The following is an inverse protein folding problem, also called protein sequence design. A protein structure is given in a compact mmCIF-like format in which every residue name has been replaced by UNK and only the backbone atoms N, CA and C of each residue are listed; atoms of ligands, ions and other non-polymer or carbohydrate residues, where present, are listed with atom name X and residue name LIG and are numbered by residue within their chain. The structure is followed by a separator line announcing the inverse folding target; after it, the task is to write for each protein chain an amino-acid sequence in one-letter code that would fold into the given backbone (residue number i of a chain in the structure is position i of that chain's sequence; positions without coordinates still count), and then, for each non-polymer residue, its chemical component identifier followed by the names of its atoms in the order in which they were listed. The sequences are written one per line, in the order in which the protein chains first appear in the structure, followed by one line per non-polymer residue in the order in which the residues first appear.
data_IF_101943264631
#
_entry.id   IF_101943264631
#
_cell.length_a   1.000
_cell.length_b   1.000
_cell.length_c   1.000
_cell.angle_alpha   90.00
_cell.angle_beta   90.00
_cell.angle_gamma   90.00
#
_symmetry.space_group_name_H-M   'P 1'
#
loop_
_entity.id
_entity.type
_entity.pdbx_description
1 polymer ?
#
# COMPACT_ATOMS: atom_id res chain seq x y z
N UNK A 1 10.88 -21.87 -2.40
CA UNK A 1 11.91 -20.37 -2.06
C UNK A 1 10.81 -19.64 -1.24
N UNK A 2 9.94 -18.59 -1.21
CA UNK A 2 9.51 -18.04 -0.88
C UNK A 2 8.83 -18.47 0.77
N UNK A 3 7.85 -19.56 0.95
CA UNK A 3 7.72 -20.03 1.94
C UNK A 3 9.00 -20.23 2.99
N UNK A 4 10.43 -20.97 2.16
CA UNK A 4 11.22 -21.15 3.46
C UNK A 4 11.85 -20.11 3.88
N UNK A 5 12.03 -18.86 3.27
CA UNK A 5 12.46 -17.95 3.95
C UNK A 5 11.58 -17.02 4.18
N UNK A 6 10.57 -16.58 4.23
CA UNK A 6 9.46 -16.27 5.56
C UNK A 6 9.30 -17.23 6.65
N UNK A 7 9.42 -18.25 6.58
CA UNK A 7 9.80 -19.52 7.72
C UNK A 7 10.98 -19.03 8.31
N UNK A 8 11.97 -18.79 7.78
CA UNK A 8 13.69 -18.40 8.47
C UNK A 8 13.79 -16.87 9.43
N UNK A 9 12.68 -16.07 8.47
CA UNK A 9 12.84 -14.62 8.85
C UNK A 9 11.87 -14.85 10.20
N UNK A 10 10.64 -15.42 10.31
CA UNK A 10 9.83 -15.77 11.68
C UNK A 10 10.08 -16.15 12.64
N UNK A 11 10.57 -17.34 12.14
CA UNK A 11 11.70 -18.10 13.05
C UNK A 11 12.60 -17.25 14.07
N UNK A 12 13.44 -16.12 13.37
CA UNK A 12 14.50 -15.60 13.48
C UNK A 12 13.85 -14.54 14.54
N UNK A 13 12.43 -13.82 14.15
CA UNK A 13 12.03 -12.65 14.79
C UNK A 13 11.50 -12.82 16.03
N UNK A 14 11.16 -15.00 15.99
CA UNK A 14 10.47 -15.24 17.40
C UNK A 14 11.37 -15.40 18.70
N UNK A 15 12.55 -16.03 18.07
CA UNK A 15 14.28 -16.14 18.92
C UNK A 15 14.64 -14.72 19.46
N UNK A 16 14.25 -13.42 18.67
CA UNK A 16 14.53 -12.43 19.56
C UNK A 16 13.45 -11.52 19.81
N UNK A 17 12.37 -12.16 19.99
CA UNK A 17 11.45 -11.80 20.80
C UNK A 17 10.69 -10.46 20.22
N UNK A 18 10.61 -10.46 18.97
CA UNK A 18 10.30 -8.95 18.45
C UNK A 18 8.61 -9.56 17.71
N UNK A 19 8.02 -8.47 17.93
CA UNK A 19 6.49 -8.90 17.75
C UNK A 19 6.44 -8.75 16.11
N UNK A 20 5.68 -9.58 15.10
CA UNK A 20 5.95 -9.53 14.12
C UNK A 20 4.40 -10.23 13.30
N UNK A 21 4.05 -9.72 12.69
CA UNK A 21 2.54 -9.90 11.60
C UNK A 21 3.14 -10.54 9.96
N UNK A 22 2.86 -11.75 9.52
CA UNK A 22 3.34 -11.39 8.43
C UNK A 22 1.59 -10.97 7.56
N UNK A 23 2.06 -10.40 6.50
CA UNK A 23 0.71 -9.61 5.88
C UNK A 23 0.87 -10.04 4.22
N UNK A 24 -0.48 -9.63 3.48
CA UNK A 24 -1.07 -9.81 2.23
C UNK A 24 -0.36 -11.21 1.68
N UNK A 25 -0.17 -12.28 0.49
CA UNK A 25 -0.01 -12.93 -0.16
C UNK A 25 0.53 -13.88 0.96
N UNK A 26 1.75 -13.55 1.74
CA UNK A 26 2.02 -14.54 2.68
C UNK A 26 1.36 -15.28 3.55
N UNK A 27 0.26 -15.05 3.81
CA UNK A 27 -1.09 -15.53 4.68
C UNK A 27 -2.22 -16.24 3.68
N UNK A 28 -2.45 -15.32 2.40
CA UNK A 28 -3.74 -15.30 1.76
C UNK A 28 -3.58 -16.67 0.90
N UNK A 29 -2.24 -17.25 0.45
CA UNK A 29 -2.02 -17.95 -0.43
C UNK A 29 -2.27 -19.33 -0.19
N UNK A 30 -2.69 -19.59 1.12
CA UNK A 30 -3.17 -21.12 1.54
C UNK A 30 -4.90 -21.14 1.37
N UNK A 31 -5.36 -20.02 0.86
CA UNK A 31 -6.64 -19.90 0.81
C UNK A 31 -7.23 -20.48 -0.93
N UNK A 32 -5.87 -19.96 -1.84
CA UNK A 32 -6.19 -20.51 -3.19
C UNK A 32 -6.19 -21.56 -3.41
N UNK A 33 -6.70 -22.38 -4.03
CA UNK A 33 -6.33 -23.41 -4.42
C UNK A 33 -4.92 -24.45 -4.75
N UNK A 34 -4.28 -23.71 -5.21
CA UNK A 34 -2.85 -23.69 -4.96
C UNK A 34 -2.06 -22.46 -4.57
N UNK A 35 -0.92 -22.86 -3.29
CA UNK A 35 -0.64 -21.94 -2.89
C UNK A 35 0.37 -20.84 -4.32
N UNK A 36 0.94 -21.29 -5.01
CA UNK A 36 1.36 -21.28 -6.33
C UNK A 36 0.64 -20.18 -7.18
N UNK A 37 -1.15 -20.04 -7.01
CA UNK A 37 -1.61 -19.90 -7.78
C UNK A 37 -1.96 -18.09 -7.62
N UNK A 38 -1.24 -18.00 -6.39
CA UNK A 38 -1.20 -16.61 -5.50
C UNK A 38 0.44 -15.88 -5.62
N UNK A 39 0.84 -15.55 -6.91
CA UNK A 39 1.76 -14.84 -6.88
C UNK A 39 2.53 -13.55 -6.02
N UNK A 40 3.40 -13.65 -5.33
CA UNK A 40 3.62 -12.60 -4.67
C UNK A 40 5.23 -11.76 -5.28
N UNK A 41 5.17 -10.59 -4.81
CA UNK A 41 6.30 -9.48 -5.65
C UNK A 41 7.02 -9.70 -4.25
N UNK A 42 6.65 -9.61 -3.11
CA UNK A 42 7.34 -8.88 -1.96
C UNK A 42 7.01 -9.83 -0.67
N UNK A 43 7.65 -9.97 0.15
CA UNK A 43 6.69 -10.55 1.51
C UNK A 43 6.80 -9.27 2.76
N UNK A 44 5.81 -9.47 3.14
CA UNK A 44 5.49 -8.30 3.89
C UNK A 44 5.32 -8.36 5.33
N UNK A 45 6.01 -7.43 6.74
CA UNK A 45 5.75 -7.94 7.68
C UNK A 45 4.98 -6.51 8.21
N UNK A 46 4.34 -6.32 9.09
CA UNK A 46 3.76 -5.58 10.11
C UNK A 46 5.16 -5.64 11.47
N UNK A 47 5.90 -5.08 11.83
CA UNK A 47 7.07 -5.22 12.99
C UNK A 47 6.95 -4.18 14.12
N UNK A 48 7.46 -4.43 15.05
CA UNK A 48 7.37 -2.75 16.30
C UNK A 48 8.80 -2.58 15.77
N UNK A 49 8.86 -0.87 15.24
CA UNK A 49 9.79 -0.50 15.22
C UNK A 49 10.74 0.24 16.29
N UNK A 50 10.66 -0.15 17.38
CA UNK A 50 11.78 -0.33 18.11
C UNK A 50 12.94 -1.16 18.27
N UNK A 51 12.45 -2.22 17.11
CA UNK A 51 13.29 -3.60 17.15
C UNK A 51 13.93 -3.23 15.53
N UNK A 52 13.68 -2.14 15.37
CA UNK A 52 14.75 -1.55 13.54
C UNK A 52 15.73 -2.26 13.64
N UNK A 53 16.75 -2.11 14.69
CA UNK A 53 17.92 -2.46 15.10
C UNK A 53 18.45 -3.91 14.67
N UNK A 54 17.39 -5.25 15.35
CA UNK A 54 17.35 -6.21 15.59
C UNK A 54 17.01 -6.63 14.50
N UNK A 55 16.20 -6.15 13.45
CA UNK A 55 15.37 -6.51 11.97
C UNK A 55 16.41 -6.72 11.16
N UNK A 56 17.87 -5.64 11.46
CA UNK A 56 18.64 -5.08 10.41
C UNK A 56 19.83 -6.43 10.51
N UNK A 57 19.94 -6.39 11.52
CA UNK A 57 20.93 -7.80 12.14
C UNK A 57 20.49 -9.29 11.88
N UNK A 58 19.01 -9.27 11.89
CA UNK A 58 18.71 -10.65 11.49
C UNK A 58 18.77 -10.81 10.17
N UNK A 59 18.40 -9.87 9.15
CA UNK A 59 18.24 -10.03 7.83
C UNK A 59 19.41 -9.96 7.05
N UNK A 60 20.70 -8.85 7.47
CA UNK A 60 21.85 -9.31 7.35
C UNK A 60 22.19 -10.91 7.37
N UNK A 61 22.19 -11.64 8.56
CA UNK A 61 22.59 -12.65 9.04
C UNK A 61 22.53 -13.87 8.11
N UNK A 62 20.80 -13.77 7.87
CA UNK A 62 19.89 -14.42 6.75
C UNK A 62 20.49 -14.21 5.54
N UNK A 63 21.57 -13.39 5.13
CA UNK A 63 22.02 -12.97 3.63
C UNK A 63 21.26 -11.98 2.71
N UNK A 64 20.26 -11.38 3.36
CA UNK A 64 19.84 -10.37 2.74
C UNK A 64 20.74 -9.14 2.63
N UNK A 65 20.52 -7.99 2.12
CA UNK A 65 21.13 -6.31 1.91
C UNK A 65 19.99 -5.39 1.85
N UNK A 66 20.12 -4.90 2.74
CA UNK A 66 19.21 -3.43 2.92
C UNK A 66 19.09 -2.84 1.75
N UNK A 67 18.01 -2.22 1.30
CA UNK A 67 18.13 -1.22 0.15
C UNK A 67 18.49 0.10 0.40
N UNK A 68 19.82 0.79 0.04
CA UNK A 68 19.79 1.86 0.25
C UNK A 68 19.16 3.36 -0.45
N UNK A 69 18.24 2.56 -0.83
CA UNK A 69 17.04 3.87 -1.33
C UNK A 69 15.83 4.08 -0.37
N UNK A 70 15.79 3.11 0.43
CA UNK A 70 14.67 2.90 1.09
C UNK A 70 15.21 3.65 2.60
N UNK A 71 14.49 5.07 2.64
CA UNK A 71 14.69 5.86 3.91
C UNK A 71 14.76 5.49 5.35
N UNK A 72 13.68 4.33 5.52
CA UNK A 72 14.22 3.65 7.01
C UNK A 72 14.71 2.50 7.07
N UNK A 73 15.49 1.82 5.88
CA UNK A 73 16.11 0.76 5.65
C UNK A 73 15.13 -0.48 5.65
N UNK A 74 13.77 -0.16 6.03
CA UNK A 74 12.88 -1.31 5.83
C UNK A 74 12.78 -1.93 4.51
N UNK A 75 13.30 -2.09 3.75
CA UNK A 75 13.24 -2.63 2.68
C UNK A 75 14.63 -3.67 2.15
N UNK A 76 14.31 -4.74 2.37
CA UNK A 76 15.44 -6.13 1.94
C UNK A 76 15.23 -7.13 0.70
N UNK A 77 16.94 -7.13 0.15
CA UNK A 77 17.07 -7.44 -1.18
C UNK A 77 17.56 -8.98 -1.03
N UNK A 78 17.63 -10.37 -1.29
CA UNK A 78 18.25 -11.44 -1.73
C UNK A 78 18.47 -11.76 -3.13
N UNK A 79 19.56 -12.35 -3.39
CA UNK A 79 19.58 -13.22 -4.66
C UNK A 79 18.97 -14.50 -4.95
N UNK A 80 18.57 -15.12 -5.88
CA UNK A 80 18.05 -14.34 -6.74
C UNK A 80 16.85 -13.44 -7.25
N UNK A 81 15.75 -13.46 -6.70
CA UNK A 81 14.67 -12.80 -6.70
C UNK A 81 13.75 -12.78 -5.15
N UNK A 82 14.01 -12.32 -4.29
CA UNK A 82 13.74 -11.94 -3.14
C UNK A 82 13.69 -10.52 -2.34
N UNK A 83 12.37 -10.33 -2.06
CA UNK A 83 12.24 -8.82 -1.68
C UNK A 83 11.26 -8.96 -0.21
N UNK A 84 11.59 -8.42 1.15
CA UNK A 84 11.09 -8.35 2.00
C UNK A 84 11.53 -6.67 2.51
N UNK A 85 9.83 -6.51 3.12
CA UNK A 85 9.33 -5.08 3.29
C UNK A 85 8.98 -5.14 4.65
N UNK A 86 9.54 -4.47 5.52
CA UNK A 86 9.45 -4.13 6.98
C UNK A 86 8.82 -2.83 7.47
N UNK A 87 6.89 -3.10 7.61
CA UNK A 87 6.55 -2.06 8.11
C UNK A 87 6.38 -1.48 9.48
N UNK A 88 6.15 -0.71 9.95
CA UNK A 88 5.87 0.01 11.56
C UNK A 88 4.43 0.01 11.18
N UNK A 89 3.81 0.50 10.11
CA UNK A 89 2.45 0.71 10.06
C UNK A 89 2.10 -0.08 9.20
N UNK A 90 0.34 -0.47 9.25
CA UNK A 90 -0.04 -0.88 8.05
C UNK A 90 -0.49 -0.35 6.54
N UNK A 91 -0.60 0.27 6.71
CA UNK A 91 -0.65 1.86 5.75
C UNK A 91 0.38 2.48 5.55
N UNK A 92 0.77 2.84 4.07
CA UNK A 92 1.65 4.24 4.35
C UNK A 92 0.61 5.33 4.58
N UNK A 93 0.79 6.23 5.40
CA UNK A 93 0.65 7.49 5.95
C UNK A 93 -0.03 8.57 4.73
N UNK A 94 -1.11 8.35 3.76
CA UNK A 94 -1.16 8.56 3.11
C UNK A 94 -1.99 9.26 2.23
N UNK A 95 -3.18 9.42 3.83
CA UNK A 95 -4.34 10.01 3.89
C UNK A 95 -4.82 9.96 5.34
N UNK A 96 -6.40 10.43 5.36
CA UNK A 96 -6.87 10.12 6.57
C UNK A 96 -7.05 9.11 7.25
N UNK A 97 -8.14 8.21 6.27
CA UNK A 97 -8.59 6.81 6.59
C UNK A 97 -7.20 5.71 6.78
N UNK A 98 -5.98 6.02 6.37
CA UNK A 98 -4.96 5.19 6.08
C UNK A 98 -4.35 5.43 7.71
N UNK A 99 -4.20 6.88 8.51
CA UNK A 99 -4.12 6.65 9.46
C UNK A 99 -5.03 6.14 10.17
N UNK A 100 -6.29 6.36 10.14
CA UNK A 100 -7.55 5.57 11.02
C UNK A 100 -7.04 4.06 11.60
N UNK A 101 -6.48 3.37 10.51
CA UNK A 101 -6.14 2.08 11.00
C UNK A 101 -4.81 1.84 11.28
N UNK A 102 -3.74 2.78 11.62
CA UNK A 102 -2.87 2.58 11.73
C UNK A 102 -2.25 2.60 13.16
N UNK A 103 -1.43 2.34 13.94
CA UNK A 103 -0.25 1.08 13.29
C UNK A 103 -0.91 -0.09 13.18
N UNK A 104 -1.83 -0.47 13.33
CA UNK A 104 -2.19 -1.73 13.10
C UNK A 104 -2.57 -2.98 14.37
N UNK A 105 -1.94 -2.91 15.41
CA UNK A 105 -2.02 -3.56 16.11
C UNK A 105 -3.24 -4.04 17.17
N UNK A 106 -4.11 -3.20 17.17
CA UNK A 106 -5.11 -3.05 17.36
C UNK A 106 -6.10 -4.78 16.51
N UNK A 107 -5.94 -4.94 15.65
CA UNK A 107 -6.44 -5.96 14.47
C UNK A 107 -5.32 -7.36 14.78
N UNK A 108 -4.92 -7.19 15.33
CA UNK A 108 -3.84 -8.60 16.02
C UNK A 108 -4.30 -9.18 16.79
N UNK A 109 -3.86 -10.43 16.84
CA UNK A 109 -4.21 -11.70 17.51
C UNK A 109 -3.05 -12.30 18.18
N UNK A 110 -2.21 -12.84 19.26
CA UNK A 110 -1.22 -13.81 19.53
C UNK A 110 -1.58 -15.52 18.51
N UNK A 111 -0.31 -15.92 18.22
CA UNK A 111 -0.22 -17.24 17.68
C UNK A 111 -0.20 -18.97 18.62
N UNK A 112 0.32 -17.98 19.89
CA UNK A 112 0.06 -18.74 21.22
C UNK A 112 0.20 -18.09 22.31
N UNK A 113 0.13 -18.66 23.28
CA UNK A 113 0.14 -17.84 24.51
C UNK A 113 2.05 -17.73 24.45
N UNK A 114 2.18 -16.92 25.43
CA UNK A 114 3.20 -16.07 25.82
C UNK A 114 4.42 -16.14 24.18
N UNK A 115 3.62 -16.27 22.68
CA UNK A 115 4.74 -16.16 21.89
C UNK A 115 4.74 -14.45 21.31
N UNK A 116 5.58 -14.57 20.73
CA UNK A 116 5.83 -12.93 20.26
C UNK A 116 5.33 -12.85 18.69
N UNK A 117 5.14 -13.92 18.32
CA UNK A 117 4.61 -14.26 16.78
C UNK A 117 2.82 -13.66 17.09
N UNK A 118 2.78 -12.85 15.90
CA UNK A 118 1.33 -12.15 16.17
C UNK A 118 0.75 -12.58 15.11
N UNK A 119 -0.79 -12.55 14.85
CA UNK A 119 -1.43 -12.74 13.33
C UNK A 119 -2.54 -11.53 13.25
N UNK A 120 -3.11 -10.98 12.21
CA UNK A 120 -4.35 -10.36 12.46
C UNK A 120 -5.35 -11.34 12.55
N UNK A 121 -6.52 -10.60 13.31
CA UNK A 121 -7.70 -11.50 13.52
C UNK A 121 -8.40 -11.56 12.25
N UNK A 122 -9.20 -12.30 12.28
CA UNK A 122 -10.22 -13.05 10.74
C UNK A 122 -10.53 -11.73 10.17
N UNK A 123 -11.06 -10.64 10.63
CA UNK A 123 -12.07 -9.33 10.44
C UNK A 123 -10.97 -8.66 10.45
N UNK A 124 -9.64 -8.32 11.26
CA UNK A 124 -8.54 -7.56 11.12
C UNK A 124 -7.80 -7.39 9.88
N UNK A 125 -7.97 -8.76 9.22
CA UNK A 125 -7.11 -9.43 8.14
C UNK A 125 -7.81 -9.03 6.73
N UNK A 126 -9.54 -8.94 6.76
CA UNK A 126 -10.32 -8.73 5.77
C UNK A 126 -10.16 -7.11 6.05
N UNK A 127 -10.31 -6.54 7.17
CA UNK A 127 -10.08 -5.29 6.93
C UNK A 127 -9.09 -4.59 6.22
N UNK A 128 -7.93 -5.14 6.17
CA UNK A 128 -7.00 -4.85 5.62
C UNK A 128 -6.33 -4.90 4.28
N UNK A 129 -6.99 -6.58 4.09
CA UNK A 129 -7.10 -6.34 2.39
C UNK A 129 -8.07 -5.16 1.82
N UNK A 130 -9.39 -5.08 2.23
CA UNK A 130 -10.10 -4.19 1.57
C UNK A 130 -9.54 -2.35 1.66
N UNK A 131 -8.76 -2.00 2.93
CA UNK A 131 -8.46 -0.80 3.27
C UNK A 131 -7.16 -0.74 2.03
N UNK A 132 -6.07 -1.58 2.31
CA UNK A 132 -4.93 -1.84 1.47
C UNK A 132 -5.62 -1.55 -0.42
N UNK A 133 -6.28 -1.99 -0.61
CA UNK A 133 -6.97 -2.06 -2.05
C UNK A 133 -7.46 -0.34 -1.85
N UNK A 134 -8.23 0.17 -1.12
CA UNK A 134 -8.71 1.43 -1.07
C UNK A 134 -7.67 2.17 -1.35
N UNK A 135 -6.04 1.84 -0.57
CA UNK A 135 -4.82 2.96 -0.63
C UNK A 135 -4.34 2.89 -1.70
N UNK A 136 -4.22 1.43 -2.60
CA UNK A 136 -3.87 1.22 -3.94
C UNK A 136 -4.62 2.52 -5.18
N UNK A 137 -5.87 2.05 -4.55
CA UNK A 137 -7.21 3.29 -5.85
C UNK A 137 -6.88 4.54 -5.43
N UNK A 138 -7.14 5.30 -3.88
CA UNK A 138 -6.22 6.29 -4.08
C UNK A 138 -4.91 6.89 -4.56
N UNK A 139 -4.16 5.93 -4.54
CA UNK A 139 -2.66 5.95 -4.91
C UNK A 139 -2.77 6.16 -6.90
N UNK A 140 -2.93 5.43 -7.47
CA UNK A 140 -2.93 5.08 -8.81
C UNK A 140 -3.50 4.19 -9.68
N UNK A 141 -4.74 3.16 -8.34
CA UNK A 141 -5.37 2.06 -8.97
C UNK A 141 -4.87 0.67 -8.35
N UNK A 142 -5.79 0.06 -8.41
CA UNK A 142 -5.34 -1.44 -8.18
C UNK A 142 -5.83 -2.55 -9.03
N UNK A 143 -4.97 -3.70 -8.89
CA UNK A 143 -5.25 -5.06 -10.26
C UNK A 143 -6.40 -5.65 -9.80
N UNK A 144 -6.83 -6.71 -10.44
CA UNK A 144 -7.50 -7.61 -10.72
C UNK A 144 -7.16 -8.77 -9.44
N UNK A 145 -5.63 -8.95 -8.96
CA UNK A 145 -5.46 -9.71 -7.69
C UNK A 145 -6.08 -9.04 -6.31
N UNK A 146 -6.45 -8.08 -6.32
CA UNK A 146 -6.67 -7.15 -5.48
C UNK A 146 -8.67 -7.68 -4.83
N UNK A 147 -8.91 -7.45 -6.10
CA UNK A 147 -10.28 -7.59 -6.23
C UNK A 147 -10.64 -9.69 -5.64
N UNK A 148 -9.64 -10.56 -6.92
CA UNK A 148 -9.84 -11.70 -6.18
C UNK A 148 -9.04 -12.36 -5.04
N UNK A 149 -8.12 -11.35 -4.29
CA UNK A 149 -8.01 -11.36 -2.84
C UNK A 149 -9.17 -11.34 -2.06
N UNK A 150 -9.92 -10.54 -1.88
CA UNK A 150 -11.05 -10.29 -1.03
C UNK A 150 -12.29 -11.22 -1.35
N UNK A 151 -12.19 -11.94 -2.88
CA UNK A 151 -13.47 -13.46 -3.38
C UNK A 151 -12.50 -14.48 -2.08
N UNK A 152 -11.51 -14.56 -2.68
CA UNK A 152 -10.96 -15.78 -2.08
C UNK A 152 -11.14 -15.38 -0.42
N UNK A 153 -10.60 -14.98 0.09
CA UNK A 153 -10.71 -14.43 1.83
C UNK A 153 -12.59 -14.88 2.54
N UNK A 154 -13.09 -13.79 1.36
CA UNK A 154 -15.11 -14.41 1.63
C UNK A 154 -15.55 -15.42 1.41
N UNK A 155 -14.78 -16.21 0.68
CA UNK A 155 -15.16 -17.23 0.16
C UNK A 155 -15.25 -18.38 1.32
N UNK A 156 -13.74 -18.01 2.38
CA UNK A 156 -13.77 -19.17 3.71
C UNK A 156 -14.29 -18.37 4.73
N UNK A 157 -14.09 -17.43 5.07
CA UNK A 157 -14.66 -16.94 6.36
C UNK A 157 -15.91 -15.66 6.40
N UNK A 158 -16.42 -15.48 4.88
CA UNK A 158 -17.74 -14.71 5.13
C UNK A 158 -18.90 -15.33 6.37
N UNK A 159 -19.18 -16.62 6.87
CA UNK A 159 -19.69 -16.75 7.21
C UNK A 159 -19.40 -16.69 8.75
N UNK A 160 -18.41 -17.03 9.13
CA UNK A 160 -17.52 -16.41 10.23
C UNK A 160 -17.46 -14.98 11.37
N UNK A 161 -17.23 -14.27 10.17
CA UNK A 161 -16.83 -12.89 10.18
C UNK A 161 -18.11 -11.62 11.29
N UNK A 162 -17.69 -10.96 12.51
CA UNK A 162 -18.16 -10.05 12.82
C UNK A 162 -18.32 -8.50 11.88
N UNK A 163 -19.38 -8.84 10.90
CA UNK A 163 -19.94 -7.80 10.01
C UNK A 163 -20.63 -6.65 10.48
N UNK A 164 -20.70 -6.54 11.62
CA UNK A 164 -21.41 -5.17 12.48
C UNK A 164 -19.57 -4.39 12.83
N UNK A 165 -18.75 -5.24 13.22
CA UNK A 165 -17.80 -4.81 13.99
C UNK A 165 -16.91 -4.87 12.58
N UNK A 166 -16.64 -4.56 11.64
CA UNK A 166 -15.88 -4.39 10.35
C UNK A 166 -16.98 -3.31 9.63
N UNK A 167 -18.20 -3.30 9.38
CA UNK A 167 -18.71 -2.34 8.87
C UNK A 167 -18.88 -0.35 9.67
N UNK A 168 -18.35 -0.99 10.91
CA UNK A 168 -18.29 -0.02 11.92
C UNK A 168 -16.88 0.48 11.90
N UNK A 169 -16.04 -0.43 11.33
CA UNK A 169 -14.68 0.21 11.23
C UNK A 169 -14.33 0.89 9.48
N UNK A 170 -15.03 0.53 8.53
CA UNK A 170 -14.75 1.01 7.33
C UNK A 170 -16.06 2.68 7.36
N UNK A 171 -16.63 2.51 8.49
CA UNK A 171 -17.82 3.98 8.37
C UNK A 171 -17.03 4.88 9.08
N UNK A 172 -16.08 4.69 10.07
CA UNK A 172 -15.53 5.34 11.04
C UNK A 172 -14.08 5.89 10.24
N UNK A 173 -13.61 4.96 9.19
CA UNK A 173 -12.60 5.09 8.32
C UNK A 173 -12.92 6.08 7.07
N UNK A 174 -14.48 5.83 6.88
CA UNK A 174 -15.09 6.77 5.74
C UNK A 174 -15.15 6.06 4.03
N UNK A 175 -14.97 4.65 4.28
CA UNK A 175 -14.23 4.22 3.21
C UNK A 175 -15.52 2.58 2.95
N UNK A 176 -16.78 2.54 3.54
CA UNK A 176 -17.44 1.65 3.84
C UNK A 176 -18.23 1.65 2.32
N UNK A 177 -18.08 2.34 1.58
CA UNK A 177 -19.24 2.16 0.20
C UNK A 177 -17.74 1.63 -0.90
N UNK A 178 -17.21 2.39 -0.76
CA UNK A 178 -15.93 1.56 -1.41
C UNK A 178 -15.62 0.25 -0.92
N UNK A 179 -15.73 -0.69 0.16
CA UNK A 179 -15.83 -1.76 0.98
C UNK A 179 -17.11 -2.54 -0.14
N UNK A 180 -18.54 -1.91 -0.06
CA UNK A 180 -19.37 -2.55 -0.60
C UNK A 180 -18.93 -2.90 -1.96
N UNK A 181 -18.54 -2.06 -2.91
CA UNK A 181 -18.78 -1.86 -4.46
C UNK A 181 -17.46 -2.92 -4.50
N UNK A 182 -16.43 -3.08 -3.68
CA UNK A 182 -15.21 -3.86 -3.89
C UNK A 182 -15.69 -5.60 -3.76
N UNK A 183 -16.95 -5.71 -2.55
CA UNK A 183 -17.52 -6.83 -2.47
C UNK A 183 -18.13 -7.21 -3.21
N UNK A 184 -19.00 -6.53 -3.64
CA UNK A 184 -20.41 -6.72 -4.87
C UNK A 184 -19.02 -6.97 -6.38
N UNK A 185 -18.26 -6.05 -6.13
CA UNK A 185 -17.32 -6.72 -7.62
C UNK A 185 -16.68 -7.86 -7.99
N UNK A 186 -16.41 -8.02 -6.92
CA UNK A 186 -15.62 -9.67 -6.39
C UNK A 186 -16.88 -10.98 -6.34
N UNK A 187 -18.03 -10.65 -6.11
CA UNK A 187 -19.26 -11.44 -5.87
C UNK A 187 -19.40 -11.69 -7.71
N UNK A 188 -19.21 -10.06 -8.89
CA UNK A 188 -19.50 -10.51 -9.73
C UNK A 188 -18.86 -11.31 -10.23
N UNK A 189 -17.63 -10.76 -10.31
CA UNK A 189 -16.35 -11.49 -11.08
C UNK A 189 -16.19 -12.82 -10.84
N UNK A 190 -16.18 -13.60 -9.89
CA UNK A 190 -15.83 -15.08 -9.32
C UNK A 190 -16.86 -15.54 -8.63
N UNK A 191 -18.04 -15.43 -8.05
CA UNK A 191 -19.09 -15.66 -7.30
C UNK A 191 -20.15 -16.19 -8.78
N UNK A 192 -21.74 -15.45 -8.17
CA UNK A 192 -23.01 -15.41 -9.15
C UNK A 192 -24.10 -14.12 -9.41
N UNK A 193 -23.48 -13.80 -8.66
CA UNK A 193 -23.70 -11.96 -9.03
C UNK A 193 -23.77 -11.52 -10.38
N UNK A 194 -25.15 -10.67 -10.66
CA UNK A 194 -25.43 -9.90 -11.47
C UNK A 194 -24.53 -8.57 -12.54
N UNK A 195 -23.93 -8.69 -13.02
CA UNK A 195 -23.09 -7.33 -13.34
C UNK A 195 -23.99 -6.27 -13.05
N UNK A 196 -23.67 -5.23 -13.14
CA UNK A 196 -24.26 -3.94 -12.68
C UNK A 196 -23.48 -2.52 -13.36
N UNK A 197 -24.19 -1.46 -14.07
CA UNK A 197 -23.69 -0.34 -14.77
C UNK A 197 -22.35 0.12 -13.74
N UNK A 198 -22.78 0.57 -13.08
CA UNK A 198 -21.92 1.66 -11.82
C UNK A 198 -20.20 0.18 -11.67
N UNK A 199 -20.70 -1.00 -11.25
CA UNK A 199 -19.19 -1.97 -11.18
C UNK A 199 -18.77 -2.64 -12.12
N UNK A 200 -19.38 -2.23 -13.36
CA UNK A 200 -19.05 -2.49 -14.75
C UNK A 200 -17.58 -1.05 -14.95
N UNK A 201 -18.26 -0.03 -14.48
CA UNK A 201 -17.22 1.04 -14.81
C UNK A 201 -15.93 0.69 -13.76
N UNK A 202 -16.12 0.76 -12.83
CA UNK A 202 -15.13 -0.12 -11.53
C UNK A 202 -14.22 -0.91 -11.85
N UNK A 203 -14.90 -1.97 -12.61
CA UNK A 203 -13.87 -3.10 -13.08
C UNK A 203 -13.25 -2.40 -14.12
N UNK A 204 -13.83 -1.89 -14.78
CA UNK A 204 -12.79 -1.67 -15.96
C UNK A 204 -11.54 -0.42 -15.84
N UNK A 205 -11.96 0.38 -14.57
CA UNK A 205 -10.90 1.16 -14.17
C UNK A 205 -9.25 0.18 -13.58
N UNK A 206 -10.21 -1.02 -12.87
CA UNK A 206 -9.42 -2.04 -12.28
C UNK A 206 -8.48 -2.45 -13.26
N UNK A 207 -8.81 -2.98 -13.87
CA UNK A 207 -8.20 -3.82 -15.61
C UNK A 207 -7.59 -2.91 -16.51
N UNK A 208 -8.06 -1.63 -16.19
CA UNK A 208 -7.06 -0.66 -17.21
C UNK A 208 -5.98 0.15 -16.17
N UNK A 209 -5.92 -0.36 -14.97
CA UNK A 209 -4.76 0.10 -13.83
C UNK A 209 -3.97 -0.73 -13.73
N UNK A 210 -4.06 -1.92 -14.75
CA UNK A 210 -2.64 -2.97 -14.02
C UNK A 210 -2.45 -3.12 -12.88
N UNK A 211 -0.73 -4.06 -12.78
CA UNK A 211 -1.02 -4.94 -11.25
C UNK A 211 -0.68 -4.01 -10.40
N UNK A 212 -0.08 -2.30 -10.73
CA UNK A 212 0.61 -1.71 -9.49
C UNK A 212 -0.25 -0.36 -9.77
N UNK A 213 -1.50 0.22 -10.71
CA UNK A 213 -1.70 0.94 -10.97
C UNK A 213 -1.05 1.96 -12.34
N UNK A 214 -1.59 2.60 -12.77
CA UNK A 214 -1.06 3.90 -13.66
C UNK A 214 0.08 4.84 -13.44
N UNK A 215 0.41 5.25 -13.39
CA UNK A 215 1.18 7.44 -13.75
C UNK A 215 0.53 8.52 -14.00
N UNK A 216 -0.61 7.83 -15.26
CA UNK A 216 -1.88 8.95 -15.51
C UNK A 216 -2.96 8.75 -14.70
N UNK A 217 -3.28 7.57 -13.86
CA UNK A 217 -4.12 7.55 -12.93
C UNK A 217 -3.41 8.08 -11.20
N UNK A 218 -1.85 7.88 -11.30
CA UNK A 218 -1.32 8.51 -10.27
C UNK A 218 -1.41 10.29 -10.20
N UNK A 219 -1.28 10.75 -11.35
CA UNK A 219 -1.54 12.48 -11.77
C UNK A 219 -3.03 12.71 -11.41
N UNK A 220 -3.97 12.38 -12.36
CA UNK A 220 -5.52 12.59 -11.67
C UNK A 220 -5.85 12.36 -10.32
N UNK A 221 -5.36 11.47 -9.54
CA UNK A 221 -6.03 11.24 -8.08
C UNK A 221 -5.13 12.35 -7.35
N UNK A 222 -3.66 12.68 -7.60
CA UNK A 222 -3.26 13.61 -6.88
C UNK A 222 -3.75 15.25 -7.30
N UNK A 223 -4.24 15.28 -8.58
CA UNK A 223 -4.79 16.54 -8.79
C UNK A 223 -5.81 16.60 -8.36
N UNK A 224 -6.90 15.53 -8.38
CA UNK A 224 -8.12 15.60 -7.47
C UNK A 224 -8.08 16.15 -6.18
N UNK A 225 -7.11 15.73 -5.54
CA UNK A 225 -6.89 15.75 -3.34
C UNK A 225 -6.36 17.16 -3.64
N UNK A 226 -6.22 18.18 -4.52
CA UNK A 226 -5.37 20.03 -4.25
C UNK A 226 -6.69 20.42 -4.92
N UNK A 227 -8.01 20.19 -5.16
CA UNK A 227 -8.82 20.99 -5.35
C UNK A 227 -8.84 21.76 -6.92
N UNK A 228 -8.80 23.28 -6.77
CA UNK A 228 -8.62 24.06 -7.95
C UNK A 228 -7.80 23.96 -9.21
N UNK A 229 -7.95 23.32 -10.27
CA UNK A 229 -6.74 23.24 -11.39
C UNK A 229 -5.56 24.04 -11.93
N UNK A 230 -6.10 25.24 -12.08
CA UNK A 230 -5.26 25.98 -12.44
C UNK A 230 -4.14 26.56 -11.41
N UNK A 231 -4.60 27.01 -10.43
CA UNK A 231 -3.26 26.70 -9.09
C UNK A 231 -2.77 25.91 -8.83
N UNK A 232 -3.25 24.65 -8.64
CA UNK A 232 -2.94 23.63 -8.45
C UNK A 232 -1.75 22.73 -9.61
N UNK A 233 -2.03 23.20 -10.80
CA UNK A 233 -0.99 22.60 -11.43
C UNK A 233 0.80 23.17 -11.03
N UNK A 234 0.59 24.34 -11.01
CA UNK A 234 1.82 24.85 -10.51
C UNK A 234 2.57 24.96 -8.97
N UNK A 235 1.47 24.68 -8.25
CA UNK A 235 1.81 23.79 -7.02
C UNK A 235 1.97 22.57 -6.82
N UNK A 236 1.53 21.73 -7.80
CA UNK A 236 1.71 20.21 -7.86
C UNK A 236 3.55 20.24 -9.08
N UNK A 237 3.69 21.09 -9.39
CA UNK A 237 4.75 21.33 -10.13
C UNK A 237 6.02 21.37 -9.27
N UNK A 238 5.54 22.87 -8.53
CA UNK A 238 6.60 23.14 -7.42
C UNK A 238 6.99 21.92 -5.91
N UNK A 239 5.93 21.38 -6.09
CA UNK A 239 5.88 20.01 -4.61
C UNK A 239 6.90 19.25 -5.16
N UNK A 240 7.32 18.75 -6.43
CA UNK A 240 7.38 17.30 -7.21
C UNK A 240 9.24 18.27 -6.93
N UNK A 241 9.74 19.26 -7.58
CA UNK A 241 11.04 20.15 -7.83
C UNK A 241 11.46 20.69 -6.32
N UNK A 242 10.50 21.43 -5.54
CA UNK A 242 10.61 21.59 -4.10
C UNK A 242 9.60 20.69 -3.37
N UNK A 243 10.46 19.27 -2.92
CA UNK A 243 9.55 18.45 -1.78
C UNK A 243 9.76 19.41 -0.69
N UNK A 244 8.31 19.04 0.33
CA UNK A 244 8.22 19.52 1.86
C UNK A 244 9.22 19.25 2.51
N UNK A 245 9.59 19.83 3.81
CA UNK A 245 11.01 19.58 4.30
C UNK A 245 10.79 18.02 5.03
N UNK A 246 9.15 17.55 5.42
CA UNK A 246 9.37 16.35 5.34
C UNK A 246 9.69 14.82 4.51
N UNK A 247 9.60 15.46 3.57
CA UNK A 247 10.03 14.49 2.52
C UNK A 247 11.14 14.30 2.44
N UNK A 248 11.82 15.56 2.30
CA UNK A 248 13.62 15.56 2.37
C UNK A 248 13.77 14.52 3.67
N UNK A 249 13.61 14.83 4.38
CA UNK A 249 13.93 14.47 6.10
C UNK A 249 13.83 13.11 6.16
N UNK A 250 12.40 12.75 5.25
CA UNK A 250 12.64 10.61 5.68
C UNK A 250 13.97 10.75 4.60
N UNK A 251 14.09 11.33 3.52
CA UNK A 251 15.13 10.91 2.48
C UNK A 251 16.51 10.98 2.67
N UNK A 252 16.70 11.87 3.45
CA UNK A 252 17.92 12.65 3.52
C UNK A 252 17.96 12.45 5.26
N UNK A 253 18.21 11.67 6.23
CA UNK A 253 17.93 11.62 7.99
C UNK A 253 19.10 13.26 8.61
N UNK A 254 19.84 13.52 7.54
CA UNK A 254 21.06 14.24 7.78
C UNK A 254 20.27 15.66 7.93
N UNK A 255 20.04 15.77 6.83
CA UNK A 255 18.70 16.92 6.73
C UNK A 255 17.83 17.50 7.57
N UNK A 256 17.33 16.71 8.39
CA UNK A 256 16.55 16.26 9.48
C UNK A 256 17.42 17.06 10.75
N UNK A 257 19.11 17.26 10.84
CA UNK A 257 19.67 17.37 11.47
C UNK A 257 20.31 19.16 11.19
N UNK A 258 20.08 19.43 10.34
CA UNK A 258 20.79 20.86 9.89
C UNK A 258 19.37 20.93 8.87
N UNK A 259 18.68 21.93 9.38
CA UNK A 259 17.19 22.17 8.33
C UNK A 259 18.06 23.48 7.45
N UNK A 260 19.00 23.70 7.90
CA UNK A 260 19.52 25.17 6.34
C UNK A 260 20.07 24.69 5.72
N UNK A 261 20.83 23.25 5.39
CA UNK A 261 21.28 22.89 4.62
C UNK A 261 19.91 22.29 3.43
N UNK A 262 18.90 22.64 4.17
CA UNK A 262 17.45 22.15 2.83
C UNK A 262 17.91 22.75 1.31
N UNK A 263 18.22 23.33 0.96
CA UNK A 263 18.31 23.78 -0.47
C UNK A 263 19.27 23.19 -1.24
N UNK A 264 20.60 23.18 -0.61
CA UNK A 264 21.61 21.64 -0.97
C UNK A 264 20.98 20.26 -1.25
N UNK A 265 20.09 19.98 -0.06
CA UNK A 265 18.97 18.27 -0.67
C UNK A 265 18.48 18.77 -1.32
N UNK A 266 17.41 19.80 -1.72
CA UNK A 266 16.96 20.09 -3.19
C UNK A 266 18.03 19.76 -4.46
N UNK A 267 18.50 20.46 -4.74
CA UNK A 267 19.53 20.48 -5.20
C UNK A 267 20.07 18.91 -5.66
N UNK A 268 20.16 18.38 -4.85
CA UNK A 268 20.71 16.96 -4.63
C UNK A 268 19.51 16.36 -5.13
N UNK A 269 18.29 16.12 -4.71
CA UNK A 269 17.07 15.61 -5.51
C UNK A 269 17.04 15.82 -6.68
N UNK A 270 17.33 17.03 -7.00
CA UNK A 270 16.62 17.61 -8.41
C UNK A 270 17.98 17.01 -9.56
N UNK A 271 19.21 17.46 -9.11
CA UNK A 271 20.37 16.39 -9.79
C UNK A 271 20.15 14.87 -10.21
N UNK A 272 19.74 14.05 -9.03
CA UNK A 272 19.44 12.63 -8.91
C UNK A 272 18.14 12.42 -9.62
N UNK A 273 16.93 13.13 -9.88
CA UNK A 273 16.19 12.81 -10.62
C UNK A 273 16.24 13.39 -12.28
N UNK A 274 17.05 14.24 -12.41
CA UNK A 274 17.62 15.05 -13.52
C UNK A 274 18.31 13.87 -14.30
N UNK A 275 18.86 12.81 -13.52
CA UNK A 275 20.30 12.30 -14.09
C UNK A 275 19.37 10.42 -14.16
N UNK A 276 18.75 10.11 -13.20
CA UNK A 276 17.80 8.55 -12.87
C UNK A 276 16.86 8.55 -13.50
N UNK A 277 15.76 9.74 -13.32
CA UNK A 277 14.29 9.78 -13.57
C UNK A 277 13.69 10.86 -14.56
N UNK A 278 14.83 10.93 -15.70
CA UNK A 278 14.18 11.97 -16.73
C UNK A 278 13.32 11.84 -17.39
N UNK A 279 12.66 10.97 -18.04
CA UNK A 279 11.79 10.73 -18.49
C UNK A 279 10.50 10.63 -17.99
N UNK A 280 10.66 10.15 -16.76
CA UNK A 280 9.41 10.22 -15.62
C UNK A 280 8.73 11.78 -15.18
N UNK A 281 10.00 12.65 -15.02
CA UNK A 281 9.63 13.99 -14.57
C UNK A 281 8.92 14.30 -15.79
N UNK A 282 9.94 14.09 -16.94
CA UNK A 282 9.12 14.52 -18.42
C UNK A 282 7.78 14.21 -18.81
N UNK A 283 7.17 13.11 -18.57
CA UNK A 283 6.00 12.62 -18.73
C UNK A 283 5.17 13.08 -17.44
N UNK A 284 5.80 13.54 -16.50
CA UNK A 284 4.60 13.78 -15.59
C UNK A 284 4.38 15.22 -15.86
N UNK A 285 5.10 15.90 -16.32
CA UNK A 285 4.54 17.78 -16.55
C UNK A 285 4.17 17.52 -17.84
N UNK A 286 4.22 16.96 -18.96
CA UNK A 286 3.27 16.77 -19.61
C UNK A 286 1.92 16.38 -19.28
N UNK A 287 1.86 15.51 -19.02
CA UNK A 287 0.54 15.13 -18.44
C UNK A 287 -0.64 15.72 -17.27
N UNK A 288 0.45 16.76 -16.82
CA UNK A 288 -0.35 17.87 -15.52
C UNK A 288 -0.56 19.24 -16.63
N UNK A 289 0.37 19.63 -17.70
CA UNK A 289 0.25 20.59 -18.57
C UNK A 289 -1.14 20.46 -19.38
N UNK A 290 -1.22 19.14 -19.83
CA UNK A 290 -2.56 18.77 -21.19
C UNK A 290 -3.67 18.66 -19.79
N UNK A 291 -3.71 18.41 -18.38
CA UNK A 291 -4.97 18.01 -17.84
C UNK A 291 -5.91 19.22 -17.75
N UNK A 292 -7.09 19.23 -17.85
CA UNK A 292 -8.37 19.60 -17.98
C UNK A 292 -9.65 19.54 -17.01
N UNK A 293 -9.91 21.13 -16.60
CA UNK A 293 -11.15 20.79 -15.64
C UNK A 293 -12.30 19.50 -15.66
N UNK A 294 -12.57 19.72 -16.96
CA UNK A 294 -13.80 18.44 -17.50
C UNK A 294 -13.03 17.25 -16.55
N UNK A 295 -12.03 16.97 -17.34
CA UNK A 295 -11.16 15.16 -17.19
C UNK A 295 -11.15 15.27 -15.24
N UNK A 296 -10.69 16.30 -15.38
CA UNK A 296 -10.32 15.84 -13.43
C UNK A 296 -11.96 16.21 -12.80
N UNK A 297 -12.43 16.70 -12.94
CA UNK A 297 -14.22 16.53 -12.68
C UNK A 297 -14.57 15.32 -12.63
N UNK A 298 -14.63 14.69 -13.75
CA UNK A 298 -15.25 13.50 -14.06
C UNK A 298 -14.75 12.14 -13.38
N UNK A 299 -13.15 12.30 -13.31
CA UNK A 299 -12.39 11.40 -12.57
C UNK A 299 -12.66 11.68 -11.10
N UNK A 300 -12.98 12.97 -10.40
CA UNK A 300 -13.81 13.07 -9.57
C UNK A 300 -14.73 12.53 -8.91
N UNK A 301 -15.59 12.30 -9.86
CA UNK A 301 -17.02 12.16 -9.83
C UNK A 301 -17.01 10.94 -9.76
N UNK A 302 -16.19 9.79 -10.63
CA UNK A 302 -16.07 8.42 -11.18
C UNK A 302 -15.39 7.98 -9.44
N UNK A 303 -14.38 8.45 -8.66
CA UNK A 303 -13.81 8.15 -7.42
C UNK A 303 -14.81 8.24 -6.18
N UNK A 304 -16.01 9.31 -5.85
CA UNK A 304 -16.95 8.72 -5.96
C UNK A 304 -18.07 8.15 -5.83
N UNK A 305 -18.29 8.16 -6.95
CA UNK A 305 -19.54 6.86 -7.61
C UNK A 305 -18.51 5.64 -6.75
N UNK A 306 -17.06 5.27 -6.87
CA UNK A 306 -16.43 3.86 -6.61
C UNK A 306 -16.69 4.20 -4.77
N UNK A 307 -16.57 4.75 -4.54
CA UNK A 307 -17.51 5.08 -2.52
C UNK A 307 -15.84 5.62 -1.85
N UNK A 308 -15.07 6.37 -2.97
CA UNK A 308 -14.18 7.36 -2.17
C UNK A 308 -13.98 8.86 -2.19
#
# INVERSE_FOLDING_TARGET
MQYIELSNILSKTDEFSINCIPLKGSVLKYLYPSPEMRTMADIDFLYDGRKTSDILLIMYALGYTANPDSPNHHTFYKEPVMNVEFHENLFKKDNDFTEFFNPGWRYSKQTGKDKPLRELTDEGFYIYLVAHTAQHFHNGGAGIRNVMDVWVYLKKYKDTLDWKYIDLEFRRAGIYNFAENLKDLADIWFGSSKASPLLDEFGDYIIRSGTYGTRANQINNTLCKEGRLSTNKLRVIFRTIFPPYEIIKSKYPNAGKYPFLLPIYWIKNDLNALINRKQDIKYWIRTISKANEKKIKDHSEFMKNCGL
#
